data_IF_292244192947
#
_entry.id   IF_292244192947
#
_cell.length_a   1.000
_cell.length_b   1.000
_cell.length_c   1.000
_cell.angle_alpha   90.00
_cell.angle_beta   90.00
_cell.angle_gamma   90.00
#
_symmetry.space_group_name_H-M   'P 1'
#
loop_
_entity.id
_entity.type
_entity.pdbx_description
1 polymer ?
#
# COMPACT_ATOMS: atom_id res chain seq x y z
N UNK A 1 -37.77 14.86 2.59
CA UNK A 1 -36.91 14.05 2.22
C UNK A 1 -35.23 14.47 3.50
N UNK A 2 -35.40 13.57 4.10
CA UNK A 2 -34.47 13.78 5.95
C UNK A 2 -32.50 13.15 5.20
N UNK A 3 -32.09 14.39 4.81
CA UNK A 3 -30.69 14.68 5.15
C UNK A 3 -30.35 13.48 5.98
N UNK A 4 -29.63 12.23 5.83
CA UNK A 4 -29.31 11.84 7.06
C UNK A 4 -27.76 12.40 7.31
N UNK A 5 -27.49 12.99 8.68
CA UNK A 5 -26.93 13.40 8.49
C UNK A 5 -25.27 12.33 8.69
N UNK A 6 -24.58 12.82 7.98
CA UNK A 6 -23.58 12.14 8.97
C UNK A 6 -22.64 12.00 10.00
N UNK A 7 -22.10 10.64 10.64
CA UNK A 7 -22.11 11.15 11.77
C UNK A 7 -20.53 11.55 12.42
N UNK A 8 -20.42 11.67 11.30
CA UNK A 8 -19.07 12.93 11.15
C UNK A 8 -18.53 13.65 10.23
N UNK A 9 -18.04 14.69 9.80
CA UNK A 9 -17.41 15.26 8.63
C UNK A 9 -16.35 16.16 9.56
N UNK A 10 -15.17 16.48 8.11
CA UNK A 10 -13.99 17.27 8.66
C UNK A 10 -14.68 18.41 9.23
N UNK A 11 -13.98 18.90 9.80
CA UNK A 11 -13.94 20.38 10.66
C UNK A 11 -13.51 21.02 10.11
N UNK A 12 -12.29 21.16 9.43
CA UNK A 12 -11.58 21.95 8.09
C UNK A 12 -12.17 21.73 6.82
N UNK A 13 -13.08 23.11 6.54
CA UNK A 13 -13.11 23.52 4.99
C UNK A 13 -11.64 23.69 3.66
N UNK A 14 -10.80 24.53 4.61
CA UNK A 14 -9.84 25.14 3.76
C UNK A 14 -8.35 24.44 3.61
N UNK A 15 -8.49 23.24 4.78
CA UNK A 15 -7.09 23.00 4.60
C UNK A 15 -7.01 21.32 4.69
N UNK A 16 -5.73 20.44 4.67
CA UNK A 16 -5.76 19.31 5.09
C UNK A 16 -5.47 19.36 6.75
N UNK A 17 -6.12 18.60 7.75
CA UNK A 17 -5.85 18.73 8.96
C UNK A 17 -5.88 17.54 9.40
N UNK A 18 -4.05 17.34 10.41
CA UNK A 18 -4.32 15.92 11.35
C UNK A 18 -5.01 15.95 12.24
N UNK A 19 -5.85 14.71 12.31
CA UNK A 19 -6.46 14.19 13.00
C UNK A 19 -6.56 12.97 13.98
N UNK A 20 -6.81 13.02 15.40
CA UNK A 20 -6.52 11.57 16.32
C UNK A 20 -7.36 10.37 15.49
N UNK A 21 -6.63 9.36 15.68
CA UNK A 21 -7.31 7.77 15.21
C UNK A 21 -7.71 7.54 16.13
N UNK A 22 -8.93 6.60 16.33
CA UNK A 22 -9.46 6.29 17.36
C UNK A 22 -10.85 7.25 18.48
N UNK A 23 -10.65 8.05 17.75
CA UNK A 23 -11.63 9.26 18.34
C UNK A 23 -13.42 9.05 17.72
N UNK A 24 -13.08 9.04 16.10
CA UNK A 24 -13.91 8.97 15.26
C UNK A 24 -14.03 7.74 14.69
N UNK A 25 -13.02 7.71 14.25
CA UNK A 25 -12.81 6.12 13.03
C UNK A 25 -11.26 6.00 13.44
N UNK A 26 -11.00 4.52 12.76
CA UNK A 26 -9.37 3.87 13.18
C UNK A 26 -9.12 3.85 11.62
N UNK A 27 -8.25 3.82 10.85
CA UNK A 27 -7.95 4.34 9.64
C UNK A 27 -7.27 2.96 9.06
N UNK A 28 -7.10 1.54 7.59
CA UNK A 28 -6.41 1.07 7.44
C UNK A 28 -5.71 1.70 6.57
N UNK A 29 -4.40 1.57 6.15
CA UNK A 29 -3.55 2.68 5.05
C UNK A 29 -3.15 0.96 4.32
N UNK A 30 -3.17 1.27 2.85
CA UNK A 30 -2.38 0.79 1.35
C UNK A 30 -1.76 1.30 0.67
N UNK A 31 -0.51 0.64 0.40
CA UNK A 31 0.23 1.44 -0.85
C UNK A 31 -0.75 1.72 -2.38
N UNK A 32 -0.28 2.83 -3.23
CA UNK A 32 -1.30 3.04 -3.71
C UNK A 32 -1.82 1.97 -4.77
N UNK A 33 -1.09 0.94 -5.85
CA UNK A 33 -1.16 0.30 -5.86
C UNK A 33 -2.12 -1.13 -5.56
N UNK A 34 -1.51 -1.44 -4.17
CA UNK A 34 -2.74 -2.00 -3.74
C UNK A 34 -4.12 -1.39 -2.97
N UNK A 35 -4.05 -0.23 -3.02
CA UNK A 35 -5.10 0.48 -2.68
C UNK A 35 -6.38 0.35 -3.93
N UNK A 36 -6.12 0.43 -4.82
CA UNK A 36 -6.44 0.64 -6.23
C UNK A 36 -7.19 0.13 -6.60
N UNK A 37 -6.42 -1.77 -6.48
CA UNK A 37 -6.69 -2.82 -6.86
C UNK A 37 -7.71 -3.41 -6.00
N UNK A 38 -7.36 -2.86 -4.16
CA UNK A 38 -9.04 -3.78 -3.33
C UNK A 38 -10.08 -2.35 -3.62
N UNK A 39 -9.70 -1.11 -4.22
CA UNK A 39 -10.94 -0.45 -4.57
C UNK A 39 -11.75 -0.95 -5.82
N UNK A 40 -11.22 -1.61 -6.57
CA UNK A 40 -11.86 -2.55 -7.33
C UNK A 40 -12.61 -3.65 -7.07
N UNK A 41 -12.35 -4.52 -5.84
CA UNK A 41 -12.55 -5.73 -5.82
C UNK A 41 -13.64 -5.53 -4.66
N UNK A 42 -13.54 -4.38 -3.67
CA UNK A 42 -14.75 -3.74 -2.86
C UNK A 42 -15.89 -2.82 -3.66
N UNK A 43 -15.69 -2.30 -4.60
CA UNK A 43 -16.63 -1.21 -5.41
C UNK A 43 -17.55 -0.54 -4.63
N UNK A 44 -19.17 -1.18 -4.66
CA UNK A 44 -19.99 0.24 -3.99
C UNK A 44 -20.01 -0.43 -2.24
N UNK A 45 -19.37 -1.76 -1.96
CA UNK A 45 -19.16 -2.13 -0.46
C UNK A 45 -17.85 -0.78 0.01
N UNK A 46 -17.01 -0.09 -0.59
CA UNK A 46 -15.75 0.47 0.41
C UNK A 46 -16.76 1.62 0.83
N UNK A 47 -16.13 2.19 2.32
CA UNK A 47 -17.17 3.46 2.49
C UNK A 47 -15.86 4.87 2.28
N UNK A 48 -15.42 5.36 2.56
CA UNK A 48 -14.95 6.89 2.78
C UNK A 48 -13.53 6.38 2.80
N UNK A 49 -12.74 6.98 1.40
CA UNK A 49 -11.39 6.55 1.27
C UNK A 49 -10.51 8.07 1.56
N UNK A 50 -9.52 8.05 2.08
CA UNK A 50 -8.91 9.65 1.74
C UNK A 50 -7.54 8.88 0.81
N UNK A 51 -7.28 9.49 -0.80
CA UNK A 51 -6.12 9.20 -1.25
C UNK A 51 -4.73 9.98 -0.90
N UNK A 52 -3.47 9.98 -0.69
CA UNK A 52 -2.60 10.75 -0.51
C UNK A 52 -1.19 10.47 -1.44
N UNK A 53 -1.46 11.41 -2.39
CA UNK A 53 -0.53 11.24 -3.84
C UNK A 53 0.63 11.57 -3.23
N UNK A 54 1.25 12.24 -2.12
CA UNK A 54 2.47 12.71 -1.83
C UNK A 54 2.97 11.42 -0.95
N UNK A 55 1.95 10.75 -0.27
CA UNK A 55 3.06 9.37 0.47
C UNK A 55 2.86 7.82 -0.78
N UNK A 56 1.68 8.19 -1.71
CA UNK A 56 1.35 7.00 -1.96
C UNK A 56 0.64 5.90 -1.32
N UNK A 57 -0.12 6.48 -0.60
CA UNK A 57 -1.11 5.73 0.29
C UNK A 57 -2.76 5.89 -0.02
N UNK A 58 -3.58 5.06 0.22
CA UNK A 58 -5.18 5.13 0.19
C UNK A 58 -5.50 4.81 1.96
N UNK A 59 -6.33 5.46 2.33
CA UNK A 59 -6.81 5.56 3.98
C UNK A 59 -8.13 5.12 3.73
N UNK A 60 -8.81 4.05 4.18
CA UNK A 60 -9.95 3.70 4.77
C UNK A 60 -10.24 3.78 5.98
N UNK A 61 -11.46 4.78 5.95
CA UNK A 61 -11.80 5.09 7.50
C UNK A 61 -12.61 3.81 7.78
N UNK A 62 -12.84 2.96 8.82
CA UNK A 62 -13.08 2.13 9.21
C UNK A 62 -13.63 2.27 10.95
N UNK A 63 -14.47 1.27 11.82
CA UNK A 63 -14.51 1.32 13.15
C UNK A 63 -13.53 1.45 13.77
N UNK A 64 -13.79 1.99 15.20
CA UNK A 64 -12.32 2.15 16.05
C UNK A 64 -12.32 0.92 16.32
N UNK A 65 -11.53 0.47 16.89
CA UNK A 65 -11.03 -0.85 17.63
C UNK A 65 -11.36 -2.39 16.58
N UNK A 66 -11.58 -1.99 15.48
CA UNK A 66 -12.29 -2.73 14.73
C UNK A 66 -11.46 -3.53 14.06
N UNK A 67 -10.24 -3.48 13.68
CA UNK A 67 -8.82 -4.20 12.89
C UNK A 67 -7.58 -4.79 13.54
N UNK A 68 -7.78 -4.66 14.90
CA UNK A 68 -6.52 -4.46 15.98
C UNK A 68 -5.83 -6.02 15.46
N UNK A 69 -6.23 -6.68 14.93
CA UNK A 69 -5.49 -8.29 14.91
C UNK A 69 -4.73 -8.10 13.08
N UNK A 70 -5.03 -7.31 12.38
CA UNK A 70 -4.47 -7.70 11.12
C UNK A 70 -2.96 -7.77 10.80
N UNK A 71 -2.84 -8.82 10.14
CA UNK A 71 -1.07 -8.90 9.74
C UNK A 71 -1.32 -9.23 7.95
N UNK A 72 -1.76 -8.12 7.10
CA UNK A 72 -1.75 -7.76 5.87
C UNK A 72 -0.04 -7.35 5.13
N UNK A 73 0.76 -7.99 4.30
CA UNK A 73 2.19 -7.63 3.82
C UNK A 73 1.82 -5.85 3.37
N UNK A 74 2.27 -4.93 4.09
CA UNK A 74 2.62 -3.28 3.43
C UNK A 74 1.12 -2.57 3.91
N UNK A 75 0.35 -3.68 4.70
CA UNK A 75 -1.01 -3.29 4.99
C UNK A 75 -0.72 -2.28 6.90
N UNK A 76 -1.17 -1.11 7.00
CA UNK A 76 -0.85 -0.80 8.37
C UNK A 76 -2.83 -0.37 8.49
N UNK A 77 -2.82 -0.63 10.19
CA UNK A 77 -3.55 -0.57 11.06
C UNK A 77 -3.31 1.11 11.69
N UNK A 78 -4.00 1.81 11.65
CA UNK A 78 -4.01 3.12 12.38
C UNK A 78 -4.84 3.00 13.27
N UNK A 79 -4.55 2.94 14.29
CA UNK A 79 -5.44 2.67 15.96
C UNK A 79 -4.77 3.40 16.90
N UNK A 80 -5.60 3.91 17.76
CA UNK A 80 -5.40 4.43 18.90
C UNK A 80 -4.14 3.25 20.07
N UNK A 81 -2.98 3.92 20.00
CA UNK A 81 -2.56 3.44 21.08
C UNK A 81 -2.35 4.29 22.58
N UNK A 82 -2.14 3.10 23.60
CA UNK A 82 -2.25 3.67 25.16
C UNK A 82 -1.43 4.58 25.28
N UNK A 83 -0.45 5.07 24.51
CA UNK A 83 0.48 5.76 24.98
C UNK A 83 0.66 7.07 23.50
N UNK A 84 0.78 6.86 22.47
CA UNK A 84 1.36 7.31 21.54
C UNK A 84 -0.33 7.86 20.69
N UNK A 85 -0.21 9.15 20.02
CA UNK A 85 -1.30 9.83 19.67
C UNK A 85 -0.96 9.88 18.15
N UNK A 86 -1.36 8.62 17.00
CA UNK A 86 -1.19 8.78 15.85
C UNK A 86 -2.33 9.67 15.20
N UNK A 87 -1.68 10.09 14.30
CA UNK A 87 -2.63 11.48 13.52
C UNK A 87 -2.44 10.94 11.93
N UNK A 88 -3.94 11.25 11.17
CA UNK A 88 -3.68 10.90 9.71
C UNK A 88 -4.54 12.63 9.25
N UNK A 89 -3.97 12.73 8.52
CA UNK A 89 -4.28 13.97 7.38
C UNK A 89 -5.80 13.98 6.84
N UNK A 90 -6.67 14.88 7.57
CA UNK A 90 -7.64 14.69 6.42
C UNK A 90 -8.19 15.95 5.65
N UNK A 91 -8.81 15.83 4.47
CA UNK A 91 -8.63 16.56 3.58
C UNK A 91 -10.27 17.22 3.86
N UNK A 92 -10.60 18.53 3.44
CA UNK A 92 -11.66 19.02 3.36
C UNK A 92 -12.66 18.21 2.67
N UNK A 93 -14.22 17.90 2.98
CA UNK A 93 -14.79 17.60 2.17
C UNK A 93 -14.95 17.30 1.04
N UNK A 94 -15.14 18.70 0.97
CA UNK A 94 -15.60 19.17 -1.07
C UNK A 94 -14.11 18.35 -1.86
N UNK A 95 -12.93 18.40 -1.33
CA UNK A 95 -11.88 18.04 -2.09
C UNK A 95 -12.15 16.72 -2.90
N UNK A 96 -12.43 16.34 -3.85
CA UNK A 96 -12.33 14.85 -4.32
C UNK A 96 -11.23 14.77 -5.67
N UNK A 97 -10.78 15.81 -6.10
CA UNK A 97 -9.55 15.79 -7.08
C UNK A 97 -8.87 17.06 -7.48
N UNK A 98 -7.63 17.02 -8.03
CA UNK A 98 -6.76 18.60 -7.45
C UNK A 98 -5.91 18.28 -6.49
N UNK A 99 -5.76 17.84 -5.39
CA UNK A 99 -5.43 18.58 -4.27
C UNK A 99 -4.16 16.46 -4.03
N UNK A 100 -3.35 16.73 -3.51
CA UNK A 100 -2.42 16.08 -3.30
C UNK A 100 -3.39 15.03 -2.28
N UNK A 101 -3.69 15.72 -1.17
CA UNK A 101 -4.29 14.28 -0.46
C UNK A 101 -6.08 14.82 -0.83
N UNK A 102 -6.82 14.14 -1.17
CA UNK A 102 -8.65 14.04 -1.26
C UNK A 102 -9.31 12.84 -0.89
N UNK A 103 -10.80 13.28 -1.06
CA UNK A 103 -11.21 11.93 -0.97
C UNK A 103 -11.44 11.48 -2.54
N UNK A 104 -10.79 10.41 -2.34
CA UNK A 104 -11.02 9.62 -3.32
C UNK A 104 -12.49 8.37 -3.42
N UNK A 105 -12.78 8.03 -2.68
CA UNK A 105 -14.36 7.73 -2.01
C UNK A 105 -14.90 9.09 -0.90
N UNK A 106 -15.75 9.81 -1.52
CA UNK A 106 -16.54 10.92 -1.18
C UNK A 106 -17.19 9.92 0.14
N UNK A 107 -17.11 11.06 1.48
CA UNK A 107 -18.21 10.51 2.64
C UNK A 107 -19.53 10.58 2.04
N UNK A 108 -20.23 9.67 2.11
CA UNK A 108 -21.58 9.68 1.70
C UNK A 108 -22.79 8.80 3.01
N UNK A 109 -23.83 9.18 2.88
CA UNK A 109 -25.11 8.23 3.85
C UNK A 109 -24.68 7.21 3.66
N UNK A 110 -24.43 6.38 4.96
CA UNK A 110 -24.16 4.87 4.95
C UNK A 110 -23.02 4.59 4.37
N UNK A 111 -21.88 5.25 3.68
CA UNK A 111 -20.55 4.91 3.18
C UNK A 111 -19.42 5.88 4.14
N UNK A 112 -19.84 6.10 5.62
CA UNK A 112 -18.77 6.59 5.80
C UNK A 112 -17.61 6.21 6.24
N UNK A 113 -18.05 4.87 6.95
CA UNK A 113 -16.95 3.99 7.27
C UNK A 113 -16.95 2.64 6.26
N UNK A 114 -15.93 1.96 6.13
CA UNK A 114 -15.98 0.74 5.51
C UNK A 114 -15.82 -0.53 6.25
N UNK A 115 -16.50 -1.54 6.23
CA UNK A 115 -16.24 -2.70 6.68
C UNK A 115 -15.33 -3.45 6.73
N UNK A 116 -15.09 -3.94 8.06
CA UNK A 116 -13.43 -4.56 8.35
C UNK A 116 -13.53 -6.14 7.52
N UNK A 117 -14.52 -6.64 7.19
CA UNK A 117 -14.51 -8.08 6.48
C UNK A 117 -14.34 -8.00 5.07
N UNK A 118 -15.05 -7.21 4.33
CA UNK A 118 -15.16 -7.33 2.95
C UNK A 118 -13.47 -6.04 2.88
N UNK A 119 -13.28 -5.40 3.41
CA UNK A 119 -12.35 -4.73 3.14
C UNK A 119 -11.27 -5.32 3.23
N UNK A 120 -11.02 -6.18 4.47
CA UNK A 120 -9.76 -7.27 4.88
C UNK A 120 -9.68 -8.44 3.56
N UNK A 121 -10.67 -8.87 2.91
CA UNK A 121 -10.91 -9.93 2.07
C UNK A 121 -10.09 -9.26 0.60
N UNK A 122 -10.68 -8.28 0.78
CA UNK A 122 -10.38 -6.93 -0.73
C UNK A 122 -8.45 -6.89 -0.26
N UNK A 123 -8.09 -6.24 0.61
CA UNK A 123 -6.98 -6.14 0.49
C UNK A 123 -5.96 -7.59 0.51
N UNK A 124 -6.17 -8.69 0.87
CA UNK A 124 -5.87 -9.76 1.05
C UNK A 124 -5.43 -10.57 -0.51
N UNK A 125 -6.46 -9.97 -1.08
CA UNK A 125 -6.02 -10.36 -2.55
C UNK A 125 -5.59 -9.53 -3.09
N UNK A 126 -6.22 -8.24 -3.08
CA UNK A 126 -5.03 -7.35 -3.64
C UNK A 126 -3.47 -7.26 -3.59
N UNK A 127 -2.83 -7.34 -2.02
CA UNK A 127 -1.75 -7.36 -1.90
C UNK A 127 -1.29 -8.70 -2.80
N UNK A 128 -2.33 -10.10 -2.76
CA UNK A 128 -1.76 -11.31 -3.19
C UNK A 128 -1.49 -10.81 -4.71
N UNK A 129 -2.23 -10.32 -5.32
CA UNK A 129 -1.85 -10.50 -7.22
C UNK A 129 -1.24 -8.70 -8.05
N UNK A 130 -1.01 -7.89 -6.43
CA UNK A 130 -0.35 -6.80 -6.81
C UNK A 130 1.20 -7.10 -6.37
N UNK A 131 1.69 -7.32 -5.58
CA UNK A 131 3.05 -7.80 -5.05
C UNK A 131 3.26 -9.75 -5.37
N UNK A 132 2.40 -10.00 -5.61
CA UNK A 132 3.28 -11.53 -5.65
C UNK A 132 2.54 -12.47 -4.53
N UNK A 133 2.63 -13.86 -4.77
CA UNK A 133 2.86 -14.94 -3.50
C UNK A 133 3.58 -13.82 -2.28
N UNK A 134 2.76 -14.40 -1.00
CA UNK A 134 3.83 -14.19 0.16
C UNK A 134 5.00 -15.44 0.20
N UNK A 135 6.37 -14.61 0.24
CA UNK A 135 7.47 -15.78 0.39
C UNK A 135 7.23 -16.68 1.05
N UNK A 136 7.24 -17.93 0.95
CA UNK A 136 6.90 -19.21 1.57
C UNK A 136 7.68 -19.15 2.55
N UNK A 137 8.82 -18.71 2.12
CA UNK A 137 10.36 -18.98 3.49
C UNK A 137 9.98 -17.41 3.96
N UNK A 138 10.32 -17.38 5.88
CA UNK A 138 10.55 -16.08 6.16
C UNK A 138 11.64 -15.37 5.49
N UNK A 139 11.29 -14.50 4.50
CA UNK A 139 12.98 -13.69 4.19
C UNK A 139 13.67 -13.14 5.21
N UNK A 140 14.76 -13.47 4.97
CA UNK A 140 15.38 -12.76 5.63
C UNK A 140 16.26 -11.44 5.15
N UNK A 141 16.40 -10.48 6.23
CA UNK A 141 16.99 -8.79 5.30
C UNK A 141 18.90 -9.38 5.29
N UNK A 142 18.99 -8.80 4.23
CA UNK A 142 20.65 -9.30 3.47
C UNK A 142 21.27 -8.40 4.59
N UNK A 143 20.88 -7.58 5.60
CA UNK A 143 22.11 -6.81 6.25
C UNK A 143 21.78 -7.51 7.28
N UNK A 144 20.32 -7.89 8.47
CA UNK A 144 20.84 -8.35 9.58
C UNK A 144 20.49 -9.85 9.74
N UNK A 145 20.34 -10.51 8.70
CA UNK A 145 19.96 -11.83 8.62
C UNK A 145 18.65 -12.20 9.42
N UNK A 146 18.18 -11.53 10.08
CA UNK A 146 17.01 -11.60 10.87
C UNK A 146 15.39 -11.91 10.05
N UNK A 147 14.76 -12.91 9.78
CA UNK A 147 13.28 -12.82 9.53
C UNK A 147 12.66 -11.44 9.50
N UNK A 148 12.40 -10.96 8.83
CA UNK A 148 11.67 -9.22 8.40
C UNK A 148 10.37 -10.01 8.49
N UNK A 149 8.98 -9.48 8.84
CA UNK A 149 7.25 -9.67 8.79
C UNK A 149 6.81 -8.75 7.43
N UNK A 150 8.04 -7.93 7.34
CA UNK A 150 7.68 -7.02 6.17
C UNK A 150 9.22 -7.25 5.11
N UNK A 151 9.33 -8.57 4.41
CA UNK A 151 10.28 -8.28 3.42
C UNK A 151 10.52 -7.31 2.32
N UNK A 152 11.17 -6.36 1.86
CA UNK A 152 11.33 -5.37 0.94
C UNK A 152 12.01 -5.88 -0.04
N UNK A 153 11.98 -5.96 -1.46
CA UNK A 153 12.61 -6.72 -2.33
C UNK A 153 13.86 -5.35 -2.81
N UNK A 154 15.32 -5.16 -2.67
CA UNK A 154 15.99 -4.32 -2.96
C UNK A 154 16.77 -4.77 -4.05
N UNK A 155 16.96 -5.69 -4.75
CA UNK A 155 17.69 -6.19 -5.51
C UNK A 155 17.27 -7.59 -6.52
N UNK A 156 17.34 -8.26 -7.18
CA UNK A 156 17.40 -9.19 -7.87
C UNK A 156 18.72 -9.57 -8.56
N UNK A 157 19.68 -10.59 -8.06
CA UNK A 157 20.78 -10.97 -8.49
C UNK A 157 20.31 -11.80 -10.06
N UNK A 158 21.02 -11.89 -11.24
CA UNK A 158 21.11 -12.86 -12.26
C UNK A 158 21.93 -13.53 -11.76
N UNK A 159 21.69 -14.78 -11.65
CA UNK A 159 22.84 -16.05 -11.74
C UNK A 159 22.06 -16.52 -13.63
N UNK A 160 23.25 -16.65 -14.15
CA UNK A 160 22.83 -16.95 -15.86
C UNK A 160 22.42 -18.49 -15.76
N UNK A 161 21.03 -18.10 -16.70
CA UNK A 161 20.43 -20.03 -16.99
C UNK A 161 19.42 -20.38 -15.89
N UNK A 162 19.16 -19.71 -14.28
CA UNK A 162 18.05 -20.25 -13.64
C UNK A 162 17.70 -18.90 -12.90
N UNK A 163 16.53 -18.62 -12.71
CA UNK A 163 16.05 -17.94 -12.67
C UNK A 163 16.78 -16.63 -11.64
N UNK A 164 16.56 -15.82 -11.59
CA UNK A 164 17.56 -14.61 -10.75
C UNK A 164 16.78 -14.60 -9.15
N UNK A 165 17.78 -14.52 -7.85
CA UNK A 165 17.34 -14.56 -6.43
C UNK A 165 16.82 -13.07 -6.13
N UNK A 166 15.66 -13.08 -5.57
CA UNK A 166 15.61 -11.69 -5.43
C UNK A 166 16.42 -11.37 -3.87
N UNK A 167 16.93 -10.36 -3.10
CA UNK A 167 17.52 -9.92 -2.45
C UNK A 167 16.43 -9.14 -1.84
N UNK A 168 16.13 -9.15 -0.13
CA UNK A 168 15.18 -8.48 0.36
C UNK A 168 16.15 -7.98 1.68
N UNK A 169 15.02 -6.95 1.95
CA UNK A 169 15.42 -6.05 3.63
C UNK A 169 14.46 -5.95 4.40
N UNK A 170 14.63 -5.52 5.54
CA UNK A 170 13.64 -5.11 6.74
C UNK A 170 13.61 -3.70 6.50
N UNK A 171 12.56 -3.20 7.01
CA UNK A 171 12.12 -2.00 6.80
C UNK A 171 13.44 -0.52 7.23
N UNK A 172 13.85 -0.95 8.14
CA UNK A 172 14.83 -0.23 8.90
C UNK A 172 16.33 0.04 7.58
N UNK A 173 16.52 -1.37 6.88
CA UNK A 173 17.70 -1.35 6.03
C UNK A 173 17.46 -1.31 4.29
N UNK A 174 16.13 -1.20 4.22
CA UNK A 174 15.28 -1.11 3.30
C UNK A 174 15.56 0.46 2.69
N UNK A 175 15.50 1.47 3.52
CA UNK A 175 15.93 2.81 3.04
C UNK A 175 17.44 3.20 3.16
N UNK A 176 18.15 2.18 3.24
CA UNK A 176 19.37 2.62 3.60
C UNK A 176 20.33 1.90 2.02
N UNK A 177 19.42 1.43 1.69
CA UNK A 177 19.83 0.47 0.38
C UNK A 177 20.99 1.08 -0.66
N UNK A 178 22.07 0.79 -1.14
CA UNK A 178 22.82 1.80 -1.93
C UNK A 178 22.85 1.68 -3.23
N UNK A 179 21.32 0.91 -3.66
CA UNK A 179 20.74 1.23 -4.91
C UNK A 179 21.18 -0.04 -5.65
N UNK A 180 20.67 -0.65 -6.42
CA UNK A 180 20.92 -1.17 -7.77
C UNK A 180 22.04 -0.37 -8.94
N UNK A 181 22.97 -0.92 -9.11
CA UNK A 181 23.95 -0.20 -10.00
C UNK A 181 23.67 -0.70 -11.40
N UNK A 182 22.68 -0.31 -12.07
CA UNK A 182 22.23 0.01 -13.52
C UNK A 182 22.24 -2.04 -14.26
N UNK A 183 21.59 -1.73 -15.20
CA UNK A 183 21.76 -2.21 -16.57
C UNK A 183 22.80 -2.13 -17.73
N UNK A 184 23.28 -3.22 -17.78
CA UNK A 184 24.43 -3.33 -18.74
C UNK A 184 23.98 -3.24 -19.90
N UNK A 185 23.73 -2.17 -20.61
CA UNK A 185 23.43 -2.17 -21.98
C UNK A 185 24.37 -3.16 -22.93
N UNK A 186 23.40 -4.32 -23.12
CA UNK A 186 23.55 -5.06 -24.09
C UNK A 186 23.84 -4.29 -25.45
N UNK A 187 25.11 -4.28 -25.89
CA UNK A 187 25.57 -4.09 -27.04
C UNK A 187 25.46 -4.79 -27.66
N UNK A 188 24.63 -5.09 -28.78
CA UNK A 188 24.59 -6.40 -29.93
C UNK A 188 25.75 -6.90 -30.44
N UNK A 189 26.34 -7.59 -30.27
CA UNK A 189 27.25 -8.61 -30.37
C UNK A 189 27.24 -8.88 -31.84
N UNK A 190 27.98 -8.22 -33.09
CA UNK A 190 28.29 -8.63 -34.71
C UNK A 190 27.58 -9.92 -34.92
N UNK A 191 26.65 -10.24 -35.66
CA UNK A 191 26.72 -11.47 -36.11
C UNK A 191 27.84 -11.77 -37.10
N UNK A 192 28.62 -12.34 -36.68
CA UNK A 192 29.13 -12.98 -37.85
C UNK A 192 28.86 -14.06 -38.26
N UNK A 193 28.19 -14.31 -39.75
CA UNK A 193 27.47 -15.20 -40.53
C UNK A 193 28.75 -16.06 -40.46
N UNK A 194 28.84 -17.34 -40.33
CA UNK A 194 29.79 -18.49 -40.98
C UNK A 194 28.89 -19.22 -41.67
N UNK A 195 28.89 -19.25 -43.09
CA UNK A 195 28.30 -19.88 -44.51
C UNK A 195 29.32 -21.42 -44.42
N UNK A 196 28.33 -22.61 -43.99
CA UNK A 196 28.39 -23.42 -43.94
C UNK A 196 28.82 -24.31 -45.86
N UNK A 197 29.57 -24.89 -46.04
CA UNK A 197 30.13 -25.27 -47.16
C UNK A 197 29.48 -26.76 -47.30
N UNK A 198 28.94 -27.42 -48.50
CA UNK A 198 28.48 -28.69 -48.85
C UNK A 198 29.27 -29.07 -50.14
N UNK A 199 29.64 -30.68 -50.09
CA UNK A 199 29.43 -31.33 -50.82
C UNK A 199 31.05 -31.71 -51.69
#
# INVERSE_FOLDING_TARGET
>A
MTTRDLPWTPPNTEDVEPLPVGRWWDAVSAPAAVGDRALELLGRESGAVIQDDLYGKLYWLIGVDTARSWCLRRVRVLAALADETTLLGVPPAAWTADHHSYWRVPLGPGRYLTDIRPLHEALAQAVSEVLGPAPEIRQLCYRCQLPTDEPTPVAMEHSGSVGGVTIYACPKHAAHYPGPLRPHTLTPASRTRQEGRPG
#
